data_IF_399060197238
#
_entry.id   IF_399060197238
#
_cell.length_a   1.000
_cell.length_b   1.000
_cell.length_c   1.000
_cell.angle_alpha   90.00
_cell.angle_beta   90.00
_cell.angle_gamma   90.00
#
_symmetry.space_group_name_H-M   'P 1'
#
loop_
_entity.id
_entity.type
_entity.pdbx_description
1 polymer ?
#
# COMPACT_ATOMS: atom_id res chain seq x y z
N UNK A 1 -30.25 19.86 -10.74
CA UNK A 1 -30.01 18.78 -11.86
C UNK A 1 -30.30 17.18 -11.85
N UNK A 2 -31.48 16.85 -12.62
CA UNK A 2 -31.68 15.78 -12.43
C UNK A 2 -30.62 14.52 -12.21
N UNK A 3 -30.27 13.55 -11.23
CA UNK A 3 -29.19 12.54 -11.48
C UNK A 3 -29.66 11.73 -12.48
N UNK A 4 -29.08 11.27 -12.85
CA UNK A 4 -28.99 10.08 -14.20
C UNK A 4 -28.73 8.81 -13.79
N UNK A 5 -29.54 8.18 -13.20
CA UNK A 5 -30.05 6.73 -12.98
C UNK A 5 -29.55 5.73 -13.75
N UNK A 6 -28.16 4.93 -13.27
CA UNK A 6 -27.72 3.71 -14.07
C UNK A 6 -28.46 2.77 -14.42
N UNK A 7 -28.38 2.50 -15.51
CA UNK A 7 -29.13 0.89 -15.41
C UNK A 7 -28.91 -0.04 -14.57
N UNK A 8 -29.74 -0.87 -14.15
CA UNK A 8 -29.97 -1.99 -13.49
C UNK A 8 -28.94 -3.04 -14.31
N UNK A 9 -27.79 -3.62 -13.57
CA UNK A 9 -26.67 -4.69 -14.75
C UNK A 9 -25.48 -3.96 -15.45
N UNK A 10 -24.97 -2.64 -14.98
CA UNK A 10 -23.20 -2.72 -15.12
C UNK A 10 -22.39 -3.38 -13.81
N UNK A 11 -22.33 -4.45 -13.49
CA UNK A 11 -21.44 -5.33 -13.14
C UNK A 11 -20.28 -5.55 -13.34
N UNK A 12 -19.14 -4.59 -12.81
CA UNK A 12 -17.60 -4.81 -12.96
C UNK A 12 -17.32 -6.14 -12.98
N UNK A 13 -17.52 -7.08 -12.38
CA UNK A 13 -17.50 -8.41 -12.63
C UNK A 13 -18.13 -9.34 -12.76
N UNK A 14 -18.83 -9.25 -14.37
CA UNK A 14 -19.32 -10.13 -14.74
C UNK A 14 -18.48 -11.31 -15.98
N UNK A 15 -17.46 -11.34 -15.27
CA UNK A 15 -16.11 -12.09 -15.86
C UNK A 15 -15.99 -13.32 -15.18
N UNK A 16 -16.97 -13.38 -13.61
CA UNK A 16 -16.79 -14.34 -13.23
C UNK A 16 -17.82 -15.50 -13.48
N UNK A 17 -19.02 -15.13 -14.54
CA UNK A 17 -19.65 -15.70 -14.83
C UNK A 17 -19.18 -16.52 -16.06
N UNK A 18 -18.24 -16.38 -16.73
CA UNK A 18 -17.12 -17.01 -17.77
C UNK A 18 -16.10 -17.54 -17.23
N UNK A 19 -16.31 -18.34 -16.27
CA UNK A 19 -15.27 -20.00 -15.73
C UNK A 19 -15.44 -20.81 -16.14
N UNK A 20 -14.52 -21.47 -17.00
CA UNK A 20 -14.17 -22.64 -17.54
C UNK A 20 -15.06 -24.23 -17.84
N UNK A 21 -15.07 -24.76 -19.07
CA UNK A 21 -15.69 -26.18 -19.18
C UNK A 21 -15.15 -26.82 -18.04
N UNK A 22 -16.56 -27.36 -17.07
CA UNK A 22 -15.99 -28.76 -16.71
C UNK A 22 -15.48 -30.16 -17.29
N UNK A 23 -14.45 -30.58 -16.60
CA UNK A 23 -13.48 -31.80 -17.40
C UNK A 23 -14.58 -33.14 -17.13
N UNK A 24 -14.74 -33.85 -18.23
CA UNK A 24 -15.29 -34.57 -17.98
C UNK A 24 -15.15 -35.74 -17.54
N UNK A 25 -16.10 -36.61 -16.19
CA UNK A 25 -15.89 -36.97 -15.34
C UNK A 25 -15.64 -38.94 -16.06
N UNK A 26 -14.16 -40.04 -15.76
CA UNK A 26 -14.50 -40.61 -15.94
C UNK A 26 -15.34 -41.62 -15.50
N UNK A 27 -15.96 -42.97 -16.21
CA UNK A 27 -16.51 -43.93 -15.10
C UNK A 27 -15.98 -44.66 -14.60
N UNK A 28 -15.95 -45.24 -13.49
CA UNK A 28 -15.28 -46.17 -12.96
C UNK A 28 -16.31 -47.92 -13.24
N UNK A 29 -15.96 -49.06 -13.74
CA UNK A 29 -15.89 -50.04 -13.83
C UNK A 29 -17.26 -50.79 -12.71
N UNK A 30 -18.23 -51.77 -13.35
CA UNK A 30 -19.58 -52.47 -12.86
C UNK A 30 -18.85 -53.46 -11.57
N UNK A 31 -19.27 -53.30 -10.70
CA UNK A 31 -19.01 -54.80 -9.21
C UNK A 31 -21.10 -54.48 -9.38
N UNK A 32 -21.45 -55.69 -9.66
CA UNK A 32 -22.39 -56.57 -9.26
C UNK A 32 -21.99 -57.10 -7.61
N UNK A 33 -22.83 -56.72 -6.71
CA UNK A 33 -23.39 -57.85 -5.62
C UNK A 33 -23.82 -57.88 -4.15
N UNK A 34 -25.26 -57.94 -4.59
CA UNK A 34 -26.45 -58.13 -3.06
C UNK A 34 -27.10 -57.09 -2.21
N UNK A 35 -28.37 -57.79 -2.93
CA UNK A 35 -29.69 -56.96 -1.65
C UNK A 35 -29.32 -57.20 -0.76
N UNK A 36 -29.00 -56.18 0.24
CA UNK A 36 -29.37 -56.02 1.44
C UNK A 36 -30.50 -55.18 1.97
N UNK A 37 -31.68 -55.52 2.11
CA UNK A 37 -32.78 -54.34 2.63
C UNK A 37 -32.84 -54.20 3.65
N UNK A 38 -31.95 -53.00 4.34
CA UNK A 38 -31.99 -52.22 5.43
C UNK A 38 -33.14 -51.38 5.27
N UNK A 39 -34.15 -51.44 6.06
CA UNK A 39 -35.18 -50.34 6.79
C UNK A 39 -34.06 -49.45 7.51
N UNK A 40 -33.65 -48.64 6.99
CA UNK A 40 -32.70 -47.75 8.41
C UNK A 40 -33.55 -46.18 7.67
N UNK A 41 -34.23 -45.75 8.94
CA UNK A 41 -34.97 -44.90 8.70
C UNK A 41 -33.87 -43.30 8.50
N UNK A 42 -34.80 -42.69 7.04
CA UNK A 42 -33.98 -41.86 6.81
C UNK A 42 -33.57 -40.22 7.61
N UNK A 43 -32.01 -40.12 8.21
CA UNK A 43 -31.98 -39.26 8.77
C UNK A 43 -32.61 -37.56 8.22
N UNK A 44 -33.66 -37.23 8.83
CA UNK A 44 -33.99 -35.79 8.67
C UNK A 44 -32.91 -34.88 7.63
N UNK A 45 -33.11 -34.22 6.77
CA UNK A 45 -32.23 -33.18 5.78
C UNK A 45 -32.39 -32.62 6.40
N UNK A 46 -31.13 -31.76 6.67
CA UNK A 46 -30.55 -30.63 7.18
C UNK A 46 -31.19 -29.44 6.46
N UNK A 47 -31.84 -28.34 6.56
CA UNK A 47 -32.02 -27.37 5.87
C UNK A 47 -30.85 -27.08 4.68
N UNK A 48 -29.99 -26.95 4.78
CA UNK A 48 -28.71 -27.03 3.48
C UNK A 48 -28.91 -27.86 2.88
N UNK A 49 -29.07 -28.94 2.91
CA UNK A 49 -29.10 -30.27 2.30
C UNK A 49 -29.96 -30.20 1.27
N UNK A 50 -31.40 -29.82 2.27
CA UNK A 50 -32.87 -29.62 1.27
C UNK A 50 -32.43 -28.36 0.23
N UNK A 51 -31.80 -27.42 0.71
CA UNK A 51 -31.76 -26.07 -0.38
C UNK A 51 -30.53 -26.87 -2.13
N UNK A 52 -29.67 -27.34 -1.70
CA UNK A 52 -28.77 -28.07 -2.21
C UNK A 52 -29.62 -29.13 -3.16
N UNK A 53 -30.36 -30.21 -2.46
CA UNK A 53 -31.05 -31.32 -3.39
C UNK A 53 -32.35 -30.65 -4.31
N UNK A 54 -32.72 -29.22 -3.69
CA UNK A 54 -33.83 -29.31 -4.45
C UNK A 54 -33.22 -28.36 -5.49
N UNK A 55 -32.31 -27.28 -5.23
CA UNK A 55 -31.20 -26.39 -6.29
C UNK A 55 -31.03 -27.06 -7.56
N UNK A 56 -30.46 -28.76 -7.00
CA UNK A 56 -29.90 -29.69 -8.31
C UNK A 56 -30.45 -30.52 -8.95
N UNK A 57 -32.22 -30.50 -8.60
CA UNK A 57 -33.52 -30.78 -9.71
C UNK A 57 -33.61 -29.65 -10.38
N UNK A 58 -33.62 -28.34 -9.94
CA UNK A 58 -33.88 -27.36 -10.53
C UNK A 58 -33.04 -27.08 -11.98
N UNK A 59 -31.72 -27.16 -11.80
CA UNK A 59 -30.46 -26.88 -12.32
C UNK A 59 -30.50 -27.24 -13.89
N UNK A 60 -31.19 -28.09 -14.44
CA UNK A 60 -31.40 -28.75 -15.79
C UNK A 60 -32.31 -27.51 -16.67
N UNK A 61 -33.33 -27.21 -15.49
CA UNK A 61 -34.17 -26.23 -16.35
C UNK A 61 -34.09 -24.84 -16.01
N UNK A 62 -32.88 -24.35 -15.38
CA UNK A 62 -32.50 -23.04 -15.20
C UNK A 62 -32.51 -22.34 -15.73
N UNK A 63 -32.74 -22.09 -17.38
CA UNK A 63 -33.23 -21.06 -18.01
C UNK A 63 -34.43 -20.72 -18.15
N UNK A 64 -35.15 -21.51 -18.54
CA UNK A 64 -37.08 -21.73 -18.54
C UNK A 64 -37.45 -20.87 -16.83
N UNK A 65 -36.72 -21.78 -15.65
CA UNK A 65 -37.44 -20.79 -14.64
C UNK A 65 -36.85 -19.76 -14.51
N UNK A 66 -35.56 -19.01 -14.99
CA UNK A 66 -35.49 -17.73 -15.33
C UNK A 66 -36.44 -16.97 -16.14
N UNK A 67 -36.56 -17.44 -17.40
CA UNK A 67 -37.81 -16.87 -17.88
C UNK A 67 -38.79 -17.32 -17.57
N UNK A 68 -39.59 -17.92 -17.04
CA UNK A 68 -40.95 -18.17 -16.25
C UNK A 68 -40.75 -17.11 -15.01
N UNK A 69 -39.47 -17.10 -14.63
CA UNK A 69 -39.76 -15.62 -13.35
C UNK A 69 -40.12 -14.49 -13.81
N UNK A 70 -39.49 -13.64 -14.41
CA UNK A 70 -39.51 -12.57 -15.40
C UNK A 70 -40.53 -12.57 -15.65
N UNK A 71 -41.28 -13.39 -16.17
CA UNK A 71 -43.00 -13.65 -16.82
C UNK A 71 -43.95 -13.40 -15.67
N UNK A 72 -43.70 -14.11 -14.76
CA UNK A 72 -44.61 -14.12 -13.92
C UNK A 72 -44.46 -12.82 -13.00
N UNK A 73 -43.12 -12.24 -12.58
CA UNK A 73 -42.63 -10.95 -12.27
C UNK A 73 -43.41 -9.68 -12.70
N UNK A 74 -43.21 -9.63 -14.24
CA UNK A 74 -44.08 -8.43 -14.58
C UNK A 74 -45.38 -8.42 -15.26
N UNK A 75 -45.90 -9.27 -15.17
CA UNK A 75 -47.34 -10.27 -14.60
C UNK A 75 -47.89 -9.45 -13.86
N UNK A 76 -47.56 -9.75 -12.48
CA UNK A 76 -47.64 -9.61 -11.18
C UNK A 76 -47.76 -8.59 -10.83
N UNK A 77 -46.58 -7.92 -10.83
CA UNK A 77 -45.95 -6.65 -10.57
C UNK A 77 -45.43 -5.76 -11.89
N UNK A 78 -46.40 -5.15 -12.16
CA UNK A 78 -46.10 -4.39 -13.78
C UNK A 78 -45.73 -3.25 -13.22
N UNK A 79 -45.60 -2.93 -12.07
CA UNK A 79 -45.03 -1.49 -11.64
C UNK A 79 -43.20 -1.98 -11.48
N UNK A 80 -42.74 -3.03 -11.76
CA UNK A 80 -41.28 -3.54 -11.69
C UNK A 80 -41.02 -3.42 -13.00
N UNK A 81 -41.65 -3.27 -13.54
CA UNK A 81 -41.18 -3.36 -15.68
C UNK A 81 -40.04 -2.14 -15.53
N UNK A 82 -40.81 -0.69 -15.13
CA UNK A 82 -39.77 0.75 -15.43
C UNK A 82 -38.30 0.31 -14.80
N UNK A 83 -37.99 -0.30 -13.75
CA UNK A 83 -36.53 -0.93 -13.48
C UNK A 83 -35.85 -1.45 -14.25
N UNK A 84 -36.13 -1.99 -15.38
CA UNK A 84 -35.82 -2.78 -16.56
C UNK A 84 -35.40 -2.33 -17.89
N UNK A 85 -36.29 -0.86 -18.14
CA UNK A 85 -36.56 -0.68 -19.46
C UNK A 85 -35.18 -0.48 -20.09
N UNK A 86 -33.63 -0.19 -19.47
CA UNK A 86 -32.68 -0.06 -20.84
C UNK A 86 -32.26 -1.52 -20.61
N UNK A 87 -32.63 -2.60 -20.10
CA UNK A 87 -31.67 -3.67 -20.16
C UNK A 87 -32.32 -4.94 -20.85
N UNK A 88 -31.78 -5.53 -21.85
CA UNK A 88 -32.14 -7.00 -21.98
C UNK A 88 -32.19 -8.19 -21.03
N UNK A 89 -33.91 -8.13 -20.59
CA UNK A 89 -34.50 -9.53 -19.85
C UNK A 89 -33.25 -10.73 -20.18
N UNK A 90 -33.33 -10.97 -21.49
CA UNK A 90 -32.44 -12.65 -21.46
C UNK A 90 -31.04 -12.07 -20.76
N UNK A 91 -30.19 -11.22 -20.83
CA UNK A 91 -28.89 -11.04 -19.87
C UNK A 91 -29.50 -10.72 -18.43
N UNK A 92 -30.29 -10.13 -18.14
CA UNK A 92 -30.86 -10.23 -16.58
C UNK A 92 -30.92 -11.78 -15.97
N UNK A 93 -31.98 -12.82 -16.93
CA UNK A 93 -32.41 -14.37 -16.86
C UNK A 93 -30.66 -14.72 -16.36
N UNK A 94 -29.60 -14.43 -16.92
CA UNK A 94 -28.25 -15.43 -16.72
C UNK A 94 -27.89 -14.92 -15.63
N UNK A 95 -28.20 -13.06 -15.03
CA UNK A 95 -27.78 -13.08 -13.72
C UNK A 95 -28.59 -13.56 -12.80
N UNK A 96 -29.58 -13.42 -12.90
CA UNK A 96 -30.21 -14.19 -11.45
C UNK A 96 -30.01 -15.83 -11.27
N UNK A 97 -30.21 -16.13 -12.45
CA UNK A 97 -29.56 -17.67 -12.29
C UNK A 97 -27.75 -17.62 -11.68
N UNK A 98 -26.95 -17.01 -12.31
CA UNK A 98 -25.70 -16.83 -11.64
C UNK A 98 -25.67 -16.58 -10.32
N UNK A 99 -26.82 -15.95 -9.72
CA UNK A 99 -26.54 -15.27 -8.43
C UNK A 99 -27.33 -15.83 -7.47
N UNK A 100 -28.14 -17.51 -7.70
CA UNK A 100 -28.61 -18.38 -7.23
C UNK A 100 -27.87 -19.49 -7.02
N UNK A 101 -26.94 -19.95 -8.42
CA UNK A 101 -26.00 -20.70 -8.32
C UNK A 101 -24.82 -20.31 -7.17
N UNK A 102 -24.40 -18.98 -6.89
CA UNK A 102 -23.67 -18.12 -5.98
C UNK A 102 -23.48 -18.63 -4.48
N UNK A 103 -25.33 -18.42 -4.71
CA UNK A 103 -25.57 -18.19 -3.25
C UNK A 103 -26.24 -20.25 -2.82
N UNK A 104 -25.98 -20.87 -3.47
CA UNK A 104 -26.15 -22.42 -2.91
C UNK A 104 -24.73 -22.94 -2.93
N UNK A 105 -24.06 -22.50 -4.12
CA UNK A 105 -22.46 -22.71 -3.73
C UNK A 105 -22.01 -22.44 -2.40
N UNK A 106 -22.33 -21.51 -1.78
CA UNK A 106 -21.59 -20.96 -0.43
C UNK A 106 -22.57 -21.06 0.64
N UNK A 107 -23.45 -21.57 0.94
CA UNK A 107 -24.69 -21.96 2.24
C UNK A 107 -23.95 -22.04 3.01
N UNK A 108 -22.92 -23.22 3.30
CA UNK A 108 -21.55 -23.18 4.09
C UNK A 108 -20.90 -22.79 4.99
N UNK A 109 -20.57 -21.15 4.15
CA UNK A 109 -20.05 -20.38 4.34
C UNK A 109 -20.73 -19.05 3.96
N UNK A 110 -21.83 -18.64 4.59
CA UNK A 110 -22.41 -17.24 4.80
C UNK A 110 -21.49 -15.93 4.72
N UNK A 111 -20.59 -15.90 5.58
CA UNK A 111 -19.75 -14.41 5.87
C UNK A 111 -19.33 -14.22 4.48
N UNK A 112 -18.91 -15.25 3.73
CA UNK A 112 -17.86 -15.02 2.57
C UNK A 112 -19.22 -14.14 1.37
N UNK A 113 -20.38 -14.12 1.78
CA UNK A 113 -21.87 -13.59 1.23
C UNK A 113 -21.71 -11.92 1.70
N UNK A 114 -21.88 -11.87 2.64
CA UNK A 114 -22.43 -10.34 3.80
C UNK A 114 -22.08 -9.22 3.19
N UNK A 115 -20.53 -9.07 2.61
CA UNK A 115 -20.33 -7.99 2.14
C UNK A 115 -20.38 -7.79 0.48
N UNK A 116 -20.37 -9.01 -0.29
CA UNK A 116 -20.66 -8.94 -1.88
C UNK A 116 -22.54 -8.54 -1.56
N UNK A 117 -23.79 -9.40 -0.68
CA UNK A 117 -24.62 -9.35 -1.00
C UNK A 117 -25.09 -7.59 -0.42
N UNK A 118 -24.10 -6.45 0.47
CA UNK A 118 -24.36 -5.50 0.81
C UNK A 118 -24.17 -4.70 -1.03
N UNK A 119 -22.83 -4.80 -1.20
CA UNK A 119 -22.76 -4.25 -2.29
C UNK A 119 -23.36 -4.03 -3.33
N UNK A 120 -24.15 -5.31 -3.29
CA UNK A 120 -25.56 -5.84 -4.49
C UNK A 120 -26.55 -4.42 -3.65
N UNK A 121 -26.65 -4.68 -2.58
CA UNK A 121 -27.74 -3.82 -2.15
C UNK A 121 -27.64 -2.22 -2.48
N UNK A 122 -26.50 -1.74 -2.07
CA UNK A 122 -26.08 -0.55 -2.68
C UNK A 122 -26.50 -0.19 -3.87
N UNK A 123 -25.81 -1.28 -5.03
CA UNK A 123 -26.11 -0.92 -6.23
C UNK A 123 -28.06 -0.90 -6.46
N UNK A 124 -28.70 -1.63 -5.73
CA UNK A 124 -30.14 -1.72 -6.34
C UNK A 124 -30.94 -0.35 -5.73
N UNK A 125 -29.89 0.07 -4.54
CA UNK A 125 -30.61 1.89 -3.77
C UNK A 125 -30.68 2.47 -5.69
N UNK A 126 -29.35 2.68 -6.11
CA UNK A 126 -28.92 3.06 -7.35
C UNK A 126 -30.15 3.46 -8.34
N UNK A 127 -30.71 1.87 -8.71
CA UNK A 127 -31.06 1.62 -9.91
C UNK A 127 -32.94 1.88 -9.17
N UNK A 128 -32.90 2.49 -7.85
CA UNK A 128 -34.12 2.71 -7.35
C UNK A 128 -35.44 1.72 -6.97
N UNK A 129 -34.66 0.42 -6.83
CA UNK A 129 -35.26 -0.22 -5.61
C UNK A 129 -35.63 0.02 -4.64
N UNK A 130 -36.74 -0.62 -4.49
CA UNK A 130 -37.42 -0.21 -2.62
C UNK A 130 -37.48 -1.59 -2.08
N UNK A 131 -37.48 -1.00 -0.31
CA UNK A 131 -37.32 -2.60 0.72
C UNK A 131 -39.14 -2.91 0.45
N UNK A 132 -40.14 -2.36 -0.11
CA UNK A 132 -40.81 -3.10 -0.94
C UNK A 132 -41.15 -4.03 -2.15
N UNK A 133 -40.13 -3.93 -2.80
CA UNK A 133 -39.97 -5.05 -3.83
C UNK A 133 -39.27 -5.88 -3.59
N UNK A 134 -38.43 -6.62 -2.90
CA UNK A 134 -37.94 -7.80 -1.99
C UNK A 134 -39.00 -8.32 -1.72
N UNK A 135 -39.96 -8.32 -1.21
CA UNK A 135 -40.97 -9.64 -0.82
C UNK A 135 -41.72 -9.84 -2.20
N UNK A 136 -41.71 -9.36 -3.72
CA UNK A 136 -42.19 -9.28 -4.24
C UNK A 136 -41.95 -10.61 -5.34
N UNK A 137 -40.10 -10.14 -5.25
CA UNK A 137 -39.32 -10.90 -5.94
C UNK A 137 -39.57 -11.82 -5.03
N UNK A 138 -39.08 -12.01 -3.88
CA UNK A 138 -39.18 -13.61 -2.69
C UNK A 138 -40.04 -14.21 -3.28
N UNK A 139 -41.41 -14.11 -3.45
CA UNK A 139 -42.94 -14.11 -3.35
C UNK A 139 -43.14 -15.09 -4.90
N UNK A 140 -42.44 -14.79 -6.04
CA UNK A 140 -42.47 -15.39 -7.17
C UNK A 140 -41.39 -15.61 -7.50
N UNK A 141 -39.80 -15.91 -7.01
CA UNK A 141 -38.79 -17.00 -7.24
C UNK A 141 -39.40 -18.31 -6.48
N UNK A 142 -40.15 -18.07 -5.25
CA UNK A 142 -40.62 -19.76 -4.84
C UNK A 142 -41.39 -20.40 -5.58
N UNK A 143 -42.40 -19.47 -5.92
CA UNK A 143 -43.78 -19.89 -6.97
C UNK A 143 -43.55 -21.11 -8.35
N UNK A 144 -42.04 -20.25 -8.93
CA UNK A 144 -41.51 -20.45 -9.90
C UNK A 144 -40.83 -21.71 -9.52
N UNK A 145 -40.54 -21.97 -8.91
CA UNK A 145 -39.29 -22.73 -7.91
C UNK A 145 -40.10 -24.04 -7.43
N UNK A 146 -41.37 -24.25 -6.98
CA UNK A 146 -42.57 -24.64 -6.60
C UNK A 146 -43.57 -25.27 -8.15
N UNK A 147 -43.76 -24.50 -9.24
CA UNK A 147 -44.04 -25.32 -10.24
C UNK A 147 -42.74 -26.06 -10.77
N UNK A 148 -41.56 -25.96 -11.07
CA UNK A 148 -40.78 -27.02 -11.74
C UNK A 148 -40.15 -27.92 -11.03
N UNK A 149 -40.40 -28.02 -9.83
CA UNK A 149 -39.95 -28.97 -8.58
C UNK A 149 -41.22 -29.67 -8.56
N UNK A 150 -41.94 -29.34 -8.41
CA UNK A 150 -43.10 -30.76 -8.29
C UNK A 150 -43.27 -31.15 -7.18
N UNK A 151 -43.18 -32.61 -6.81
CA UNK A 151 -43.45 -33.41 -5.67
C UNK A 151 -42.02 -32.98 -4.82
N UNK A 152 -40.89 -32.41 -5.26
CA UNK A 152 -39.84 -32.05 -4.22
C UNK A 152 -39.85 -31.25 -3.45
N UNK A 153 -40.93 -30.03 -3.80
CA UNK A 153 -41.25 -28.94 -3.27
C UNK A 153 -42.11 -29.22 -2.20
N UNK A 154 -41.63 -29.82 -1.06
CA UNK A 154 -42.14 -29.91 0.32
C UNK A 154 -42.10 -28.58 1.04
N UNK A 155 -43.58 -28.83 2.20
CA UNK A 155 -43.48 -27.67 3.49
C UNK A 155 -41.95 -27.30 3.54
N UNK A 156 -41.14 -28.29 3.82
CA UNK A 156 -39.86 -28.26 5.10
C UNK A 156 -38.55 -27.72 3.53
N UNK A 157 -39.13 -27.92 2.13
CA UNK A 157 -38.03 -27.00 1.15
C UNK A 157 -38.26 -25.55 1.06
N UNK A 158 -40.00 -25.50 1.08
CA UNK A 158 -40.55 -24.18 1.19
C UNK A 158 -39.84 -23.25 1.67
N UNK A 159 -40.22 -23.59 3.09
CA UNK A 159 -39.87 -22.74 4.60
C UNK A 159 -38.22 -22.60 4.48
N UNK A 160 -37.37 -23.95 3.91
CA UNK A 160 -35.68 -23.58 3.84
C UNK A 160 -35.64 -22.60 2.52
N UNK A 161 -36.26 -22.14 1.68
CA UNK A 161 -36.16 -21.20 0.49
C UNK A 161 -36.16 -19.86 0.83
N UNK A 162 -37.55 -19.87 1.87
CA UNK A 162 -38.26 -18.63 2.30
C UNK A 162 -37.11 -17.76 3.57
N UNK A 163 -37.02 -18.58 4.24
CA UNK A 163 -35.84 -18.16 5.51
C UNK A 163 -34.26 -17.96 5.11
N UNK A 164 -33.81 -18.75 3.73
CA UNK A 164 -32.36 -18.42 2.70
C UNK A 164 -33.02 -16.88 2.44
N UNK A 165 -33.57 -16.78 1.52
CA UNK A 165 -34.17 -15.26 0.86
C UNK A 165 -34.44 -14.47 1.75
N UNK A 166 -35.16 -14.51 2.84
CA UNK A 166 -35.27 -13.44 3.86
C UNK A 166 -33.75 -13.07 4.41
N UNK A 167 -32.83 -13.72 5.29
CA UNK A 167 -31.63 -13.93 5.12
C UNK A 167 -30.42 -12.71 3.82
N UNK A 168 -31.05 -13.19 2.62
CA UNK A 168 -30.42 -12.41 1.80
C UNK A 168 -30.96 -10.55 1.93
N UNK A 169 -32.56 -10.78 1.55
CA UNK A 169 -33.12 -9.37 1.54
C UNK A 169 -32.26 -8.80 2.81
N UNK A 170 -32.35 -9.42 3.86
CA UNK A 170 -31.95 -8.69 5.06
C UNK A 170 -30.80 -7.78 5.20
N UNK A 171 -29.65 -8.68 4.75
CA UNK A 171 -28.21 -8.72 4.75
C UNK A 171 -28.06 -7.06 3.38
N UNK A 172 -29.01 -7.29 2.30
CA UNK A 172 -29.25 -6.22 1.30
C UNK A 172 -29.59 -4.86 1.96
N UNK A 173 -30.91 -5.29 2.59
CA UNK A 173 -31.69 -3.90 3.17
C UNK A 173 -30.66 -3.11 4.34
N UNK A 174 -29.63 -3.50 4.59
CA UNK A 174 -28.85 -2.52 5.27
C UNK A 174 -27.86 -1.71 4.86
N UNK A 175 -27.75 -1.86 3.41
CA UNK A 175 -27.10 -1.02 2.77
C UNK A 175 -28.53 0.28 2.25
N UNK A 176 -29.44 0.33 2.82
CA UNK A 176 -30.55 1.32 2.28
C UNK A 176 -30.82 1.85 3.56
N UNK A 177 -30.70 1.75 5.31
CA UNK A 177 -30.20 2.57 5.71
C UNK A 177 -29.58 3.32 5.49
N UNK A 178 -29.60 4.93 6.06
CA UNK A 178 -28.72 5.86 5.75
C UNK A 178 -27.65 5.48 6.84
N UNK A 179 -26.38 5.35 6.28
CA UNK A 179 -25.41 5.12 7.20
C UNK A 179 -25.22 6.45 8.49
N UNK A 180 -25.94 6.61 9.39
CA UNK A 180 -26.36 8.00 10.56
C UNK A 180 -24.89 7.94 10.79
N UNK A 181 -24.29 9.62 10.40
CA UNK A 181 -23.33 10.74 11.46
C UNK A 181 -22.30 9.91 12.10
N UNK A 182 -22.38 8.61 12.82
CA UNK A 182 -21.39 8.02 13.64
C UNK A 182 -20.07 8.00 12.54
N UNK A 183 -20.43 7.06 11.32
CA UNK A 183 -19.29 7.04 10.33
C UNK A 183 -18.91 8.13 10.13
N UNK A 184 -19.04 9.43 9.90
CA UNK A 184 -18.62 10.51 9.03
C UNK A 184 -17.96 11.01 10.39
N UNK A 185 -18.86 11.50 11.25
CA UNK A 185 -17.92 12.06 12.50
C UNK A 185 -17.15 11.25 13.11
N UNK A 186 -16.66 10.21 13.36
CA UNK A 186 -15.17 9.16 13.40
C UNK A 186 -14.39 9.11 12.85
N UNK A 187 -14.72 9.31 11.30
CA UNK A 187 -13.63 9.74 9.79
C UNK A 187 -13.49 11.47 9.91
N UNK A 188 -14.33 12.20 10.63
CA UNK A 188 -13.47 13.53 10.07
C UNK A 188 -12.71 14.19 11.71
N UNK A 189 -13.27 13.25 12.97
CA UNK A 189 -12.33 13.35 14.40
C UNK A 189 -11.11 12.58 13.64
N UNK A 190 -10.68 11.30 13.29
CA UNK A 190 -9.61 11.03 13.35
C UNK A 190 -8.59 11.43 11.65
N UNK A 191 -9.50 11.74 11.16
CA UNK A 191 -8.94 12.67 9.43
C UNK A 191 -8.43 14.05 10.12
N UNK A 192 -8.61 15.09 10.99
CA UNK A 192 -8.87 16.30 12.03
C UNK A 192 -7.88 15.55 12.92
N UNK A 193 -7.49 14.93 13.73
CA UNK A 193 -5.92 14.13 15.11
C UNK A 193 -4.85 13.80 13.76
N UNK A 194 -5.41 13.19 12.49
CA UNK A 194 -4.07 12.90 12.21
C UNK A 194 -3.90 14.15 10.86
N UNK A 195 -4.53 15.01 10.58
CA UNK A 195 -3.71 16.53 10.29
C UNK A 195 -3.40 16.88 10.66
N UNK A 196 -4.03 17.20 12.54
CA UNK A 196 -2.96 18.00 13.61
C UNK A 196 -1.33 17.19 13.52
N UNK A 197 -1.33 15.81 13.57
CA UNK A 197 -0.22 15.08 14.22
C UNK A 197 1.20 15.43 12.86
N UNK A 198 0.74 15.11 11.45
CA UNK A 198 0.58 15.82 10.45
C UNK A 198 1.73 17.18 10.52
N UNK A 199 0.65 17.87 10.46
CA UNK A 199 1.14 19.33 10.65
C UNK A 199 1.82 19.50 11.97
N UNK A 200 1.88 18.99 13.08
CA UNK A 200 2.79 18.96 14.44
C UNK A 200 4.36 18.07 13.63
N UNK A 201 4.18 16.93 13.03
CA UNK A 201 5.49 16.45 12.84
C UNK A 201 6.46 17.66 11.36
N UNK A 202 5.79 18.30 10.93
CA UNK A 202 5.66 19.13 9.49
C UNK A 202 6.24 20.50 10.33
N UNK A 203 5.99 20.73 11.41
CA UNK A 203 6.76 21.98 12.38
C UNK A 203 7.48 21.96 12.43
N UNK A 204 8.04 20.39 12.96
CA UNK A 204 8.75 20.26 13.84
C UNK A 204 10.19 20.02 13.30
N UNK A 205 9.71 19.23 12.16
CA UNK A 205 10.78 19.30 11.02
C UNK A 205 11.00 20.78 9.91
N UNK A 206 10.93 21.51 9.80
CA UNK A 206 10.41 23.19 9.87
C UNK A 206 11.43 23.88 10.32
N UNK A 207 11.00 23.92 11.79
CA UNK A 207 11.84 24.47 12.91
C UNK A 207 12.90 23.96 13.27
N UNK A 208 13.32 22.98 12.36
CA UNK A 208 14.98 22.50 12.26
C UNK A 208 15.93 23.51 11.84
N UNK A 209 17.27 23.89 12.27
CA UNK A 209 18.11 24.61 11.86
C UNK A 209 18.71 23.52 10.47
N UNK A 210 19.33 22.12 11.04
CA UNK A 210 19.75 21.41 9.87
C UNK A 210 18.90 21.23 8.37
N UNK A 211 19.64 21.47 7.54
CA UNK A 211 19.21 21.27 6.10
C UNK A 211 18.55 19.73 5.83
N UNK A 212 17.76 19.58 5.71
CA UNK A 212 16.68 18.02 5.30
C UNK A 212 15.82 17.77 4.23
N UNK A 213 16.27 16.85 3.22
CA UNK A 213 14.93 16.57 2.13
C UNK A 213 14.62 15.57 2.63
N UNK A 214 13.95 14.71 2.04
CA UNK A 214 12.88 13.24 1.91
C UNK A 214 12.60 12.75 0.63
N UNK A 215 13.02 11.54 0.01
CA UNK A 215 12.62 10.65 -1.36
C UNK A 215 12.01 9.42 -1.01
N UNK A 216 10.77 9.14 -1.76
CA UNK A 216 10.17 8.19 -1.89
C UNK A 216 11.07 6.72 -2.55
N UNK A 217 10.74 6.07 -2.87
CA UNK A 217 11.46 4.99 -3.47
C UNK A 217 11.80 4.86 -4.71
N UNK A 218 10.99 5.52 -5.29
CA UNK A 218 11.19 6.25 -7.09
C UNK A 218 11.96 6.90 -7.04
N UNK A 219 12.76 7.62 -5.96
CA UNK A 219 13.62 8.60 -5.76
C UNK A 219 13.38 9.96 -6.09
N UNK A 220 11.92 10.42 -6.12
CA UNK A 220 11.16 11.48 -6.25
C UNK A 220 11.72 12.18 -4.73
N UNK A 221 11.64 13.41 -4.83
CA UNK A 221 11.88 14.66 -3.58
C UNK A 221 10.26 14.76 -2.91
N UNK A 222 10.17 14.21 -1.59
CA UNK A 222 8.82 14.24 -1.58
C UNK A 222 8.91 15.34 -0.41
N UNK A 223 10.05 15.66 -0.38
CA UNK A 223 10.04 17.14 1.16
C UNK A 223 10.94 17.27 0.74
N UNK A 224 11.46 19.05 1.21
CA UNK A 224 12.15 19.97 1.48
C UNK A 224 11.78 20.67 2.97
N UNK A 225 12.94 20.72 3.98
CA UNK A 225 12.78 21.84 4.90
C UNK A 225 13.52 23.25 4.59
N UNK A 226 12.92 24.44 5.58
CA UNK A 226 13.63 25.95 5.00
C UNK A 226 14.78 25.70 5.32
N UNK A 227 15.54 24.84 6.14
CA UNK A 227 16.97 24.65 6.13
C UNK A 227 17.60 24.70 4.98
N UNK A 228 17.05 23.67 4.27
CA UNK A 228 17.74 23.51 2.55
C UNK A 228 17.79 24.06 1.98
N UNK A 229 16.43 25.10 1.97
CA UNK A 229 16.24 26.21 0.74
C UNK A 229 16.90 27.75 1.25
N UNK A 230 17.10 27.72 2.34
CA UNK A 230 18.22 29.10 3.23
C UNK A 230 19.46 28.34 2.69
N UNK A 231 20.15 27.14 3.01
CA UNK A 231 21.73 26.86 2.78
C UNK A 231 22.12 26.43 1.09
N UNK A 232 21.12 26.16 -0.14
CA UNK A 232 21.22 26.42 -1.01
C UNK A 232 21.12 27.58 -1.63
N UNK A 233 19.93 28.37 -1.13
CA UNK A 233 20.19 29.76 -1.74
C UNK A 233 21.33 30.90 -2.60
N UNK A 234 22.04 30.98 -1.43
CA UNK A 234 22.90 31.79 -2.18
C UNK A 234 24.10 30.84 -3.27
N UNK A 235 23.64 30.00 -3.02
CA UNK A 235 24.63 29.04 -4.22
C UNK A 235 23.73 28.84 -5.74
N UNK A 236 22.57 28.85 -5.98
CA UNK A 236 22.02 28.66 -7.14
C UNK A 236 22.46 28.86 -8.18
N UNK A 237 23.33 29.79 -8.60
CA UNK A 237 23.35 29.88 -10.00
C UNK A 237 24.78 29.18 -10.36
N UNK A 238 25.59 28.37 -8.45
CA UNK A 238 26.69 27.73 -8.87
C UNK A 238 26.16 26.31 -9.41
N UNK A 239 25.36 26.03 -8.78
CA UNK A 239 24.58 25.05 -8.91
C UNK A 239 23.44 24.16 -10.04
N UNK A 240 23.27 25.59 -10.90
CA UNK A 240 23.00 25.51 -11.97
C UNK A 240 24.00 25.30 -13.13
N UNK A 241 24.87 25.97 -13.09
CA UNK A 241 25.74 25.45 -13.97
C UNK A 241 26.82 24.06 -13.91
N UNK A 242 26.43 23.18 -12.41
CA UNK A 242 26.67 21.62 -12.52
C UNK A 242 25.62 21.19 -12.94
N UNK A 243 24.19 21.23 -13.03
CA UNK A 243 23.27 20.52 -13.07
C UNK A 243 22.16 21.46 -13.86
N UNK A 244 22.34 21.41 -15.15
CA UNK A 244 21.18 22.02 -16.20
C UNK A 244 20.16 21.40 -15.44
N UNK A 245 18.81 23.44 -15.23
CA UNK A 245 17.68 22.76 -15.04
C UNK A 245 17.44 22.60 -13.48
N UNK A 246 18.69 23.14 -12.90
CA UNK A 246 18.11 23.25 -11.56
C UNK A 246 17.56 24.59 -11.39
N UNK A 247 15.85 23.86 -10.48
CA UNK A 247 15.32 24.85 -9.84
C UNK A 247 14.79 24.78 -8.06
N UNK A 248 16.01 25.64 -7.59
CA UNK A 248 15.46 25.61 -5.87
C UNK A 248 14.10 25.71 -5.60
N UNK A 249 13.24 26.35 -6.23
CA UNK A 249 11.90 26.67 -5.64
C UNK A 249 10.79 25.47 -6.22
N UNK A 250 11.69 24.21 -6.93
CA UNK A 250 10.25 23.33 -7.69
C UNK A 250 11.22 22.20 -7.41
N UNK A 251 11.96 22.19 -6.29
CA UNK A 251 12.54 20.90 -6.00
C UNK A 251 11.90 19.76 -5.63
N UNK A 252 10.42 20.04 -4.98
CA UNK A 252 9.80 18.61 -5.11
C UNK A 252 8.93 18.08 -6.12
N UNK A 253 9.28 17.34 -6.43
CA UNK A 253 8.61 16.33 -7.61
C UNK A 253 9.54 15.76 -8.66
N UNK A 254 10.37 16.29 -8.58
CA UNK A 254 11.90 16.33 -9.37
C UNK A 254 12.66 14.75 -8.72
N UNK A 255 13.40 14.34 -9.64
CA UNK A 255 13.73 13.09 -9.84
C UNK A 255 15.42 13.33 -8.90
N UNK A 256 15.83 12.70 -7.88
CA UNK A 256 17.25 12.73 -7.71
C UNK A 256 18.53 12.20 -8.74
N UNK A 257 17.74 11.71 -9.66
CA UNK A 257 18.85 11.12 -10.71
C UNK A 257 19.07 12.23 -11.31
N UNK A 258 18.84 13.48 -11.90
CA UNK A 258 18.89 14.89 -12.29
C UNK A 258 20.22 15.44 -11.83
N UNK A 259 20.63 15.10 -10.46
CA UNK A 259 21.41 15.62 -10.15
C UNK A 259 22.90 14.89 -9.62
N UNK A 260 22.89 13.41 -10.41
CA UNK A 260 23.73 12.30 -10.08
C UNK A 260 24.08 11.97 -11.86
N UNK A 261 25.65 11.62 -11.67
CA UNK A 261 26.07 12.02 -12.99
C UNK A 261 26.21 10.40 -13.27
N UNK A 262 26.50 9.06 -12.26
CA UNK A 262 25.54 8.11 -12.89
C UNK A 262 24.66 7.51 -11.79
N UNK A 263 23.33 7.56 -12.45
CA UNK A 263 22.23 7.24 -11.68
C UNK A 263 22.18 5.79 -11.28
N UNK A 264 22.81 4.91 -11.53
CA UNK A 264 22.78 3.43 -11.46
C UNK A 264 23.36 3.20 -9.78
N UNK A 265 24.06 4.67 -9.68
CA UNK A 265 25.39 4.04 -8.24
C UNK A 265 24.51 4.36 -7.31
N UNK A 266 23.67 5.32 -6.89
CA UNK A 266 22.79 5.70 -6.03
C UNK A 266 21.75 5.03 -5.69
N UNK A 267 20.91 4.48 -6.56
CA UNK A 267 19.74 3.55 -6.73
C UNK A 267 20.53 2.28 -6.35
N UNK A 268 21.22 1.54 -6.23
CA UNK A 268 22.13 0.40 -6.09
C UNK A 268 21.95 0.70 -4.35
N UNK A 269 22.56 2.31 -3.96
CA UNK A 269 23.25 2.09 -2.28
C UNK A 269 21.49 2.13 -1.73
N UNK A 270 20.79 2.94 -2.32
CA UNK A 270 19.59 3.57 -1.78
C UNK A 270 18.32 2.50 -1.47
N UNK A 271 18.62 1.48 -2.57
CA UNK A 271 17.84 0.72 -2.63
C UNK A 271 17.58 -0.73 -1.58
N UNK A 272 18.56 -1.21 -1.08
CA UNK A 272 18.69 -1.71 0.44
C UNK A 272 18.85 -0.64 1.89
N UNK A 273 18.05 -0.81 2.59
CA UNK A 273 17.95 0.08 3.95
C UNK A 273 19.10 -0.53 4.65
N UNK A 274 19.85 -1.84 4.44
CA UNK A 274 20.90 -1.97 5.22
C UNK A 274 22.37 -1.64 5.18
N UNK A 275 22.63 -0.98 3.90
CA UNK A 275 23.65 0.11 3.00
C UNK A 275 23.37 1.39 4.37
N UNK A 276 22.64 1.53 5.03
CA UNK A 276 21.92 2.85 5.57
C UNK A 276 21.85 2.46 6.78
N UNK A 277 22.58 3.89 7.65
CA UNK A 277 23.19 5.02 7.76
C UNK A 277 24.42 5.41 6.65
N UNK A 278 24.19 6.42 5.59
CA UNK A 278 25.72 6.22 4.57
C UNK A 278 25.98 7.84 4.75
N UNK A 279 27.16 8.24 5.08
CA UNK A 279 27.54 9.54 5.58
C UNK A 279 29.07 9.94 4.42
N UNK A 280 28.87 10.64 3.76
CA UNK A 280 30.53 10.87 2.82
C UNK A 280 30.06 12.54 2.50
N UNK A 281 31.42 12.98 1.77
CA UNK A 281 31.32 14.06 1.76
C UNK A 281 32.10 14.41 -0.06
N UNK A 282 30.45 15.35 -0.64
CA UNK A 282 30.71 15.51 -2.04
C UNK A 282 30.83 16.77 -2.50
N UNK A 283 31.59 16.83 -3.69
CA UNK A 283 32.48 18.25 -4.17
C UNK A 283 30.91 18.76 -5.43
N UNK A 284 30.65 19.96 -5.36
CA UNK A 284 29.93 20.62 -5.94
C UNK A 284 30.58 21.83 -6.52
N UNK A 285 31.00 21.88 -7.88
CA UNK A 285 31.64 23.00 -8.30
C UNK A 285 32.82 23.40 -7.21
N UNK A 286 32.92 24.29 -6.35
CA UNK A 286 33.76 24.97 -5.64
C UNK A 286 33.03 24.76 -3.78
N UNK A 287 32.08 24.03 -4.05
CA UNK A 287 31.25 23.69 -2.21
C UNK A 287 31.42 22.32 -1.77
N UNK A 288 32.04 22.03 -0.89
CA UNK A 288 32.09 20.53 -0.60
C UNK A 288 31.09 20.41 0.34
N UNK A 289 29.98 19.47 0.68
CA UNK A 289 28.35 19.44 1.28
C UNK A 289 28.61 18.00 2.27
N UNK A 290 29.02 18.07 3.31
CA UNK A 290 28.63 16.89 4.27
C UNK A 290 27.17 16.21 3.82
N UNK A 291 26.95 14.90 3.62
CA UNK A 291 25.95 14.38 3.06
C UNK A 291 25.33 13.03 4.59
N UNK A 292 24.58 12.80 5.19
CA UNK A 292 24.06 11.85 6.12
C UNK A 292 22.38 11.20 5.35
N UNK A 293 22.69 10.21 4.76
CA UNK A 293 21.56 9.33 4.84
C UNK A 293 20.87 8.25 5.58
N UNK A 294 19.34 8.08 5.73
CA UNK A 294 19.02 7.41 6.50
C UNK A 294 17.92 6.74 6.01
N UNK A 295 17.53 5.50 6.38
CA UNK A 295 16.72 4.63 6.05
C UNK A 295 15.55 5.43 6.79
N UNK A 296 14.09 5.80 5.79
CA UNK A 296 12.27 5.75 6.32
C UNK A 296 11.60 4.39 6.44
N UNK A 297 11.09 3.88 7.48
CA UNK A 297 10.70 2.56 7.65
C UNK A 297 8.76 3.06 7.90
N UNK A 298 8.11 2.55 7.46
CA UNK A 298 6.66 2.37 8.09
C UNK A 298 6.31 1.23 8.30
N UNK A 299 6.44 0.82 9.05
CA UNK A 299 6.54 -0.53 10.62
C UNK A 299 7.98 -1.26 9.47
N UNK A 300 7.79 -2.62 9.27
CA UNK A 300 8.61 -2.70 8.53
C UNK A 300 9.03 -2.94 6.61
N UNK A 301 8.02 -1.53 6.35
CA UNK A 301 8.03 -1.47 5.22
C UNK A 301 8.90 -0.47 5.05
N UNK A 302 9.85 -0.76 3.56
CA UNK A 302 11.06 0.52 3.73
C UNK A 302 9.86 1.68 2.49
N UNK A 303 10.04 2.81 2.75
CA UNK A 303 9.64 4.06 2.37
C UNK A 303 10.25 5.18 1.69
N UNK A 304 11.90 5.01 1.60
CA UNK A 304 12.35 5.59 0.80
C UNK A 304 13.79 6.39 2.06
N UNK A 305 14.18 7.18 1.68
CA UNK A 305 15.44 7.95 2.18
C UNK A 305 15.31 9.67 2.86
N UNK A 306 15.84 9.30 4.07
CA UNK A 306 15.82 11.05 4.44
C UNK A 306 17.53 11.44 4.02
N UNK A 307 17.23 12.29 3.80
CA UNK A 307 19.16 12.93 3.30
C UNK A 307 18.92 14.62 4.71
N UNK A 308 20.20 14.47 4.96
CA UNK A 308 20.81 16.03 6.10
C UNK A 308 21.82 16.16 5.34
N UNK A 309 22.54 17.36 5.15
CA UNK A 309 23.30 17.88 4.39
C UNK A 309 23.70 19.24 5.32
N UNK A 310 25.36 19.38 4.70
CA UNK A 310 25.92 20.76 5.20
C UNK A 310 26.70 21.02 4.87
N UNK A 311 26.81 22.19 4.56
CA UNK A 311 27.93 22.61 3.77
C UNK A 311 29.46 23.35 4.65
N UNK A 312 30.51 22.28 4.59
CA UNK A 312 31.34 22.00 5.04
C UNK A 312 33.03 22.65 4.27
N UNK A 313 32.65 23.55 2.79
CA UNK A 313 33.32 23.86 2.57
C UNK A 313 34.61 24.83 3.11
N UNK A 314 34.02 25.75 3.96
CA UNK A 314 35.28 26.39 4.79
C UNK A 314 35.43 25.96 5.88
N UNK A 315 35.09 24.62 6.23
CA UNK A 315 35.73 23.98 7.52
C UNK A 315 36.85 22.82 7.11
N UNK A 316 36.61 21.86 5.40
CA UNK A 316 37.57 21.49 5.00
C UNK A 316 38.54 22.00 4.55
N UNK A 317 38.47 23.12 4.15
CA UNK A 317 39.30 24.33 3.48
C UNK A 317 40.30 24.84 4.99
N UNK A 318 40.27 24.74 5.66
CA UNK A 318 40.91 25.13 7.37
C UNK A 318 41.41 24.01 7.36
N UNK A 319 40.63 22.26 7.50
CA UNK A 319 41.47 21.43 8.00
C UNK A 319 42.82 21.23 7.26
N UNK A 320 42.28 21.48 5.68
CA UNK A 320 43.56 20.72 4.98
C UNK A 320 44.40 21.97 4.47
N UNK A 321 44.39 23.12 5.11
CA UNK A 321 45.41 24.53 5.37
C UNK A 321 46.28 24.16 6.65
N UNK A 322 45.99 23.80 7.66
CA UNK A 322 46.05 22.87 8.47
C UNK A 322 47.31 21.89 8.74
N UNK A 323 46.63 21.07 7.60
CA UNK A 323 47.54 19.35 7.29
C UNK A 323 49.00 20.17 6.32
N UNK A 324 48.39 21.38 5.38
CA UNK A 324 49.74 21.66 4.59
C UNK A 324 50.54 21.93 5.40
N UNK A 325 50.79 23.04 6.21
CA UNK A 325 50.82 23.18 7.31
C UNK A 325 52.04 22.54 7.76
N UNK A 326 51.13 21.55 8.42
CA UNK A 326 51.69 20.55 9.37
C UNK A 326 53.29 19.69 8.16
N UNK A 327 52.54 19.58 7.19
CA UNK A 327 53.51 18.52 6.05
C UNK A 327 54.67 19.63 5.85
N UNK A 328 54.17 20.55 5.69
CA UNK A 328 55.89 21.86 5.23
C UNK A 328 56.62 21.84 6.17
N UNK A 329 56.32 22.28 7.68
CA UNK A 329 56.80 21.78 8.71
C UNK A 329 57.83 20.66 8.92
N UNK A 330 57.08 19.62 8.90
CA UNK A 330 57.62 17.91 9.13
C UNK A 330 58.72 17.83 7.53
N UNK A 331 58.35 18.11 6.20
CA UNK A 331 59.48 18.19 5.36
C UNK A 331 60.36 18.84 5.40
N UNK A 332 60.16 20.01 6.02
CA UNK A 332 61.32 21.18 6.21
C UNK A 332 62.91 20.44 6.35
N UNK A 333 63.85 21.05 4.98
CA UNK A 333 65.15 20.68 5.48
C UNK A 333 65.94 21.14 6.30
N UNK A 334 65.26 22.43 6.97
CA UNK A 334 65.69 23.36 8.25
C UNK A 334 65.37 22.35 9.63
N UNK A 335 66.31 22.98 10.87
CA UNK A 335 65.46 22.33 12.11
C UNK A 335 65.02 23.21 12.78
N UNK A 336 63.77 22.79 13.06
CA UNK A 336 62.36 23.36 13.62
C UNK A 336 62.26 22.71 14.73
N UNK A 337 62.20 23.56 15.73
CA UNK A 337 61.54 23.17 17.35
C UNK A 337 60.63 24.28 17.79
N UNK A 338 59.32 23.92 17.81
CA UNK A 338 58.51 24.40 18.57
C UNK A 338 58.29 24.23 20.11
N UNK A 339 57.75 25.18 20.86
CA UNK A 339 57.71 25.41 22.25
C UNK A 339 56.25 25.62 22.76
N UNK A 340 55.27 25.29 23.85
CA UNK A 340 54.27 26.38 24.28
C UNK A 340 54.56 26.77 24.90
N UNK A 341 53.36 27.92 25.71
CA UNK A 341 53.71 29.24 26.62
C UNK A 341 54.48 28.29 28.27
N UNK A 342 54.00 27.26 28.46
CA UNK A 342 55.23 26.60 29.54
C UNK A 342 56.10 26.39 29.35
N UNK A 343 56.84 26.04 28.37
CA UNK A 343 58.28 26.19 27.51
C UNK A 343 58.72 24.42 27.35
N UNK A 344 57.87 24.25 27.16
CA UNK A 344 57.70 22.27 26.62
C UNK A 344 57.69 22.61 25.47
N UNK A 345 58.74 21.78 24.78
CA UNK A 345 58.80 21.26 23.54
C UNK A 345 57.58 20.48 23.09
N UNK A 346 56.95 20.94 21.89
CA UNK A 346 55.57 20.48 21.30
C UNK A 346 55.54 19.77 20.51
N UNK A 347 56.36 20.07 19.45
CA UNK A 347 57.16 19.96 18.20
C UNK A 347 58.05 19.98 17.30
N UNK A 348 58.86 18.76 17.19
CA UNK A 348 59.96 18.77 16.76
C UNK A 348 59.98 17.90 15.24
N UNK A 349 60.57 18.81 14.35
CA UNK A 349 60.69 17.76 13.22
C UNK A 349 61.95 17.00 12.72
N UNK A 350 61.88 16.35 11.75
CA UNK A 350 63.05 14.75 11.59
C UNK A 350 64.48 15.47 10.72
N UNK A 351 64.50 16.79 10.49
CA UNK A 351 65.37 17.50 10.64
C UNK A 351 66.16 17.55 11.66
N UNK A 352 65.45 18.05 12.60
CA UNK A 352 66.49 18.25 13.96
C UNK A 352 66.86 17.18 14.98
N UNK A 353 65.67 16.15 14.65
CA UNK A 353 65.85 14.95 15.18
C UNK A 353 67.53 14.07 14.76
N UNK A 354 67.53 14.50 13.51
CA UNK A 354 68.40 14.24 12.48
C UNK A 354 69.80 14.95 12.85
N UNK A 355 69.53 16.15 13.26
CA UNK A 355 70.99 16.94 13.25
C UNK A 355 71.28 16.84 14.93
N UNK A 356 70.57 16.59 15.93
CA UNK A 356 70.58 16.18 17.06
C UNK A 356 71.07 14.87 17.26
N UNK A 357 70.73 13.72 16.67
CA UNK A 357 71.02 12.62 16.79
C UNK A 357 72.48 12.05 17.03
N UNK A 358 73.45 12.52 16.37
CA UNK A 358 74.92 12.36 16.76
C UNK A 358 75.47 12.87 17.74
N UNK A 359 74.79 13.81 18.60
CA UNK A 359 75.15 14.54 19.71
C UNK A 359 74.39 13.99 20.78
N UNK A 360 73.89 13.06 20.76
CA UNK A 360 72.80 13.00 22.04
C UNK A 360 73.42 12.39 23.65
N UNK A 361 74.92 11.46 23.33
CA UNK A 361 75.78 11.39 24.38
C UNK A 361 75.91 12.53 25.09
N UNK A 362 77.02 13.58 24.19
CA UNK A 362 77.37 14.70 24.87
C UNK A 362 76.68 15.72 25.59
N UNK A 363 75.11 15.59 24.74
CA UNK A 363 74.24 16.81 25.19
C UNK A 363 73.74 16.26 26.59
N UNK A 364 73.32 14.77 26.90
CA UNK A 364 73.09 14.08 28.20
C UNK A 364 74.36 14.76 29.27
N UNK A 365 75.41 14.75 29.24
CA UNK A 365 76.31 14.69 29.82
C UNK A 365 75.97 16.19 30.20
N UNK A 366 76.00 17.20 29.33
CA UNK A 366 75.83 18.50 29.83
C UNK A 366 73.82 19.00 30.26
N UNK A 367 73.00 18.60 30.18
CA UNK A 367 71.50 18.75 30.34
C UNK A 367 71.03 17.44 30.99
N UNK A 368 71.18 17.15 32.35
CA UNK A 368 70.97 16.21 32.79
C UNK A 368 69.21 15.74 32.73
N UNK A 369 68.72 14.71 32.28
CA UNK A 369 67.40 14.45 31.54
C UNK A 369 67.05 14.78 29.84
N UNK A 370 68.07 15.31 28.91
CA UNK A 370 67.48 15.19 27.92
C UNK A 370 68.05 13.67 27.05
N UNK A 371 66.88 13.27 26.40
CA UNK A 371 66.25 12.22 25.88
C UNK A 371 65.55 12.50 24.44
N UNK A 372 66.17 12.07 23.30
CA UNK A 372 65.77 12.94 22.25
C UNK A 372 64.51 11.93 21.75
N UNK A 373 64.19 10.89 22.48
CA UNK A 373 63.08 10.06 22.08
C UNK A 373 61.99 10.04 22.85
N UNK A 374 62.06 11.27 24.19
CA UNK A 374 61.15 11.87 25.05
C UNK A 374 60.31 12.97 24.15
#
# INVERSE_FOLDING_TARGET
MADKKTPMGDDPLAWLANGDESPAAKKPPAKRTRVRRSTKAAKAKTETELLEDSFAALAPQGEQLATRFYERLFDKYPETVPLFEDIPIKGQEKKLLASLVLLVQNLHKPEVLAEYLQGLGARHVHYGVTAEDYPKVAENLLAVMAEFAGDLWTAEVKTAWEKTLNTVAMIMLKAYQPTEEADMAMTQKQAAEMQQELARMSSAVNGSATAMMMINRDFEITFVNQATITMLRPYVDTLADVFPGFDLDNLIGQNIDDFHKDPAHQRKLLADPNNLPYSTDIVVGPLTFRLNVAAMMDGKDYIGCSLEWENVTELRAKEQQVARLSGTVDGAMTSIMMINRDFEITYINESTLTMLRPYVDTLAEVFPGFDLDK
#
